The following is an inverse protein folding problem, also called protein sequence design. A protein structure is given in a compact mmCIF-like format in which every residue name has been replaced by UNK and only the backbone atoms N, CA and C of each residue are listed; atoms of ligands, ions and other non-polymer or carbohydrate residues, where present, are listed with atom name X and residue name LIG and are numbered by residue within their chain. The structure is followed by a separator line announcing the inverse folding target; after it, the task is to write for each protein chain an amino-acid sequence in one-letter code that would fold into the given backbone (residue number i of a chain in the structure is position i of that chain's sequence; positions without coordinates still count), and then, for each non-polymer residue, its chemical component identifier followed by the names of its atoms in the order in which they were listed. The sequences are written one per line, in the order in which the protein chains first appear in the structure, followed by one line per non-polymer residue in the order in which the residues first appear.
data_IF_488033429131
#
_entry.id   IF_488033429131
#
_cell.length_a   1.000
_cell.length_b   1.000
_cell.length_c   1.000
_cell.angle_alpha   90.00
_cell.angle_beta   90.00
_cell.angle_gamma   90.00
#
_symmetry.space_group_name_H-M   'P 1'
#
loop_
_entity.id
_entity.type
_entity.pdbx_description
1 polymer ?
#
# COMPACT_ATOMS: atom_id res chain seq x y z
N UNK A 1 1.48 5.62 -8.07
CA UNK A 1 0.33 5.84 -8.60
C UNK A 1 -0.98 5.63 -7.80
N UNK A 2 -1.44 6.17 -6.54
CA UNK A 2 -2.52 5.76 -5.76
C UNK A 2 -3.22 6.35 -6.63
N UNK A 3 -4.86 5.15 -6.60
CA UNK A 3 -6.13 5.67 -6.81
C UNK A 3 -5.61 6.06 -8.60
N UNK A 4 -5.40 4.82 -9.24
CA UNK A 4 -4.64 4.72 -11.01
C UNK A 4 -5.96 4.87 -11.86
N UNK A 5 -6.88 4.37 -11.17
CA UNK A 5 -8.17 4.84 -12.52
C UNK A 5 -9.14 6.52 -12.23
N UNK A 6 -8.31 7.24 -11.42
CA UNK A 6 -8.75 8.35 -10.90
C UNK A 6 -8.50 9.34 -12.34
N UNK A 7 -9.42 10.58 -12.65
CA UNK A 7 -8.94 11.31 -13.79
C UNK A 7 -8.02 11.98 -12.73
N UNK A 8 -7.64 12.37 -11.95
CA UNK A 8 -6.66 12.41 -11.05
C UNK A 8 -5.97 12.88 -9.89
N UNK A 9 -5.32 11.64 -9.43
CA UNK A 9 -4.93 11.09 -8.73
C UNK A 9 -4.07 11.98 -7.40
N UNK A 10 -4.47 12.27 -6.22
CA UNK A 10 -3.87 13.02 -5.15
C UNK A 10 -2.55 12.83 -4.86
N UNK A 11 -1.93 11.02 -5.33
CA UNK A 11 -1.15 10.22 -4.39
C UNK A 11 0.24 10.95 -5.01
N UNK A 12 1.11 11.30 -3.91
CA UNK A 12 2.34 11.74 -3.83
C UNK A 12 3.44 11.10 -4.62
N UNK A 13 3.45 9.43 -4.80
CA UNK A 13 4.64 8.41 -5.19
C UNK A 13 4.25 7.99 -6.38
N UNK A 14 4.64 8.32 -7.44
CA UNK A 14 4.70 7.92 -8.73
C UNK A 14 5.74 7.07 -9.20
N UNK A 15 5.41 5.75 -9.93
CA UNK A 15 6.37 4.88 -10.14
C UNK A 15 7.38 4.77 -10.89
N UNK A 16 7.03 5.80 -12.22
CA UNK A 16 8.49 6.10 -12.72
C UNK A 16 9.01 7.27 -12.12
N UNK A 17 8.75 7.84 -10.55
CA UNK A 17 9.62 8.49 -10.16
C UNK A 17 10.12 7.66 -8.18
N UNK A 18 10.39 6.67 -8.47
CA UNK A 18 11.17 5.61 -8.01
C UNK A 18 10.33 5.49 -6.34
N UNK A 19 8.76 5.78 -6.72
CA UNK A 19 7.41 6.09 -5.88
C UNK A 19 7.18 4.28 -5.26
N UNK A 20 8.12 3.06 -5.66
CA UNK A 20 7.75 2.10 -4.57
C UNK A 20 8.74 1.76 -3.69
N UNK A 21 10.49 2.45 -3.84
CA UNK A 21 11.19 2.41 -2.98
C UNK A 21 10.96 3.70 -1.82
N UNK A 22 10.57 4.63 -2.51
CA UNK A 22 9.80 5.84 -1.32
C UNK A 22 8.98 5.15 -0.47
N UNK A 23 8.20 4.18 -1.11
CA UNK A 23 6.42 3.74 -0.21
C UNK A 23 7.34 2.91 0.89
N UNK A 24 8.25 2.14 0.43
CA UNK A 24 8.57 0.92 1.42
C UNK A 24 9.17 2.10 2.72
N UNK A 25 10.43 2.69 2.10
CA UNK A 25 11.55 3.46 3.38
C UNK A 25 10.70 4.70 3.71
N UNK A 26 10.54 5.73 3.34
CA UNK A 26 9.82 6.81 3.62
C UNK A 26 8.20 6.73 4.79
N UNK A 27 7.50 5.55 3.81
CA UNK A 27 6.09 5.25 4.20
C UNK A 27 5.95 4.56 5.11
N UNK A 28 6.12 3.14 4.76
CA UNK A 28 5.84 1.73 5.02
C UNK A 28 6.58 1.70 6.66
N UNK A 29 8.18 1.58 6.41
CA UNK A 29 8.99 1.59 7.50
C UNK A 29 8.81 2.33 8.64
N UNK A 30 8.85 3.99 8.75
CA UNK A 30 8.74 5.01 9.54
C UNK A 30 7.45 4.31 10.46
N UNK A 31 6.59 3.65 9.85
CA UNK A 31 5.13 3.60 10.22
C UNK A 31 5.52 1.99 11.42
N UNK A 32 6.24 0.99 10.55
CA UNK A 32 6.46 -0.04 11.49
C UNK A 32 7.07 0.38 12.51
N UNK A 33 7.92 1.34 12.39
CA UNK A 33 8.90 1.55 13.43
C UNK A 33 7.85 2.40 15.01
N UNK A 34 6.76 2.98 14.27
CA UNK A 34 5.65 4.02 15.39
C UNK A 34 4.89 2.48 16.13
N UNK A 35 4.63 1.67 15.22
CA UNK A 35 3.64 0.66 15.74
C UNK A 35 4.39 -0.57 16.61
N UNK A 36 5.57 -0.50 16.51
CA UNK A 36 6.00 -1.50 17.30
C UNK A 36 6.66 -0.92 18.33
N UNK A 37 6.39 0.22 18.71
CA UNK A 37 7.09 1.20 20.42
C UNK A 37 6.22 0.25 21.14
N UNK A 38 6.86 -0.48 22.26
CA UNK A 38 6.27 -1.30 23.61
C UNK A 38 5.09 -0.17 23.72
N UNK A 39 5.07 1.00 24.32
CA UNK A 39 4.13 1.70 24.33
C UNK A 39 2.28 1.12 24.24
N UNK A 40 2.65 0.99 22.90
CA UNK A 40 1.40 0.48 22.12
C UNK A 40 1.05 -0.93 22.61
N UNK A 41 1.58 -1.66 23.06
CA UNK A 41 1.39 -3.58 22.99
C UNK A 41 0.42 -4.09 23.22
N UNK A 42 -0.65 -3.09 24.21
CA UNK A 42 -1.92 -3.28 24.94
C UNK A 42 -2.99 -2.49 24.26
N UNK A 43 -2.55 -2.34 23.02
CA UNK A 43 -4.02 -1.87 22.20
C UNK A 43 -3.79 -2.78 20.61
N UNK A 44 -5.08 -3.17 20.20
CA UNK A 44 -5.11 -3.64 19.11
C UNK A 44 -5.07 -2.71 17.60
N UNK A 45 -4.48 -2.99 16.78
CA UNK A 45 -4.13 -2.04 15.84
C UNK A 45 -4.87 -2.80 14.50
N UNK A 46 -5.79 -1.67 13.93
CA UNK A 46 -6.60 -2.64 12.49
C UNK A 46 -6.16 -1.93 11.43
N UNK A 47 -5.21 -2.20 10.22
CA UNK A 47 -4.96 -1.29 9.24
C UNK A 47 -6.12 -1.66 8.13
N UNK A 48 -6.25 -0.97 7.43
CA UNK A 48 -7.19 -1.33 6.25
C UNK A 48 -5.74 -0.78 5.08
N UNK A 49 -5.61 -1.95 4.38
CA UNK A 49 -4.34 -2.04 3.68
C UNK A 49 -4.89 -1.42 2.19
N UNK A 50 -4.22 -0.51 1.71
CA UNK A 50 -4.65 0.12 -0.08
C UNK A 50 -5.38 0.30 -0.52
N UNK A 51 -6.67 1.00 0.26
CA UNK A 51 -7.88 0.98 -0.83
C UNK A 51 -7.94 1.53 -2.13
N UNK A 52 -8.49 0.89 -2.93
CA UNK A 52 -8.57 1.78 -4.25
C UNK A 52 -7.22 1.24 -4.94
N UNK A 53 -6.88 -0.24 -5.06
CA UNK A 53 -5.24 -0.44 -5.31
C UNK A 53 -5.53 -1.80 -6.01
N UNK A 54 -5.53 -3.10 -5.42
CA UNK A 54 -5.36 -4.26 -6.01
C UNK A 54 -6.39 -4.68 -7.60
N UNK A 55 -7.98 -4.17 -6.97
CA UNK A 55 -8.93 -4.57 -8.07
C UNK A 55 -8.86 -3.66 -9.30
N UNK A 56 -8.20 -2.49 -9.32
CA UNK A 56 -7.77 -1.89 -10.62
C UNK A 56 -7.15 -2.44 -11.36
N UNK A 57 -6.21 -3.56 -11.12
CA UNK A 57 -5.46 -4.01 -12.09
C UNK A 57 -6.04 -5.31 -12.34
N UNK A 58 -7.25 -5.55 -11.84
CA UNK A 58 -8.81 -6.23 -12.98
C UNK A 58 -9.29 -6.15 -13.74
N UNK A 59 -9.96 -4.64 -13.55
CA UNK A 59 -10.87 -4.16 -14.02
C UNK A 59 -10.54 -2.61 -14.93
N UNK A 60 -9.48 -1.93 -14.67
CA UNK A 60 -8.89 -0.89 -15.31
C UNK A 60 -7.91 -0.42 -15.58
N UNK A 61 -7.06 -1.49 -16.27
CA UNK A 61 -5.61 -1.77 -16.74
C UNK A 61 -6.02 -0.82 -18.22
N UNK A 62 -7.20 -0.54 -18.91
CA UNK A 62 -7.41 0.19 -19.99
C UNK A 62 -6.59 1.77 -19.57
N UNK A 63 -6.91 2.17 -18.24
CA UNK A 63 -6.08 3.47 -17.82
C UNK A 63 -4.65 3.18 -17.79
N UNK A 64 -3.71 3.80 -18.15
CA UNK A 64 -2.27 4.29 -18.27
C UNK A 64 -1.70 4.10 -16.81
N UNK A 65 -2.33 4.67 -16.01
CA UNK A 65 -1.47 4.82 -15.23
C UNK A 65 -1.79 3.14 -14.26
N UNK A 66 -2.61 2.98 -14.07
CA UNK A 66 -3.37 1.23 -13.75
C UNK A 66 -2.63 0.03 -14.55
N UNK A 67 -2.54 0.42 -15.66
CA UNK A 67 -1.87 -0.37 -16.61
C UNK A 67 0.30 -0.41 -15.89
N UNK A 68 0.56 1.02 -15.95
CA UNK A 68 2.04 1.06 -15.57
C UNK A 68 1.84 0.09 -13.99
N UNK A 69 1.08 0.01 -13.30
CA UNK A 69 0.92 -0.24 -11.50
C UNK A 69 0.85 -1.89 -12.12
N UNK A 70 -0.03 -2.25 -12.93
CA UNK A 70 0.26 -4.09 -13.51
C UNK A 70 1.28 -4.51 -14.20
N UNK A 71 1.75 -3.84 -14.64
CA UNK A 71 2.69 -4.51 -16.04
C UNK A 71 4.37 -4.02 -14.74
N UNK A 72 4.00 -3.25 -14.11
CA UNK A 72 5.56 -3.16 -13.08
C UNK A 72 5.56 -3.78 -11.99
N UNK A 73 4.01 -4.38 -11.72
CA UNK A 73 4.01 -5.02 -10.17
C UNK A 73 4.63 -4.20 -9.57
N UNK A 74 4.24 -3.02 -9.35
CA UNK A 74 4.58 -2.21 -8.07
C UNK A 74 3.31 -1.78 -7.03
N UNK A 75 2.11 -2.34 -7.23
CA UNK A 75 0.70 -2.56 -6.46
C UNK A 75 1.16 -3.79 -5.63
N UNK A 76 1.09 -4.85 -6.07
CA UNK A 76 1.41 -6.12 -5.75
C UNK A 76 2.77 -6.24 -4.52
N UNK A 77 3.91 -5.35 -5.18
CA UNK A 77 5.29 -5.82 -4.31
C UNK A 77 5.01 -4.63 -3.02
N UNK A 78 3.86 -3.49 -3.28
CA UNK A 78 4.12 -3.06 -2.73
C UNK A 78 2.59 -3.11 -1.30
N UNK A 79 1.72 -3.85 -1.57
CA UNK A 79 1.06 -4.78 -0.50
C UNK A 79 1.86 -5.49 0.05
N UNK A 80 2.37 -6.60 -0.60
CA UNK A 80 3.33 -7.66 -0.12
C UNK A 80 3.93 -7.19 0.90
N UNK A 81 5.00 -5.71 0.64
CA UNK A 81 5.73 -5.57 1.75
C UNK A 81 5.01 -4.52 2.40
N UNK A 82 4.34 -4.21 2.03
CA UNK A 82 3.26 -3.71 3.77
C UNK A 82 2.93 -4.84 4.80
N UNK A 83 2.36 -5.99 4.18
CA UNK A 83 1.80 -6.97 4.95
C UNK A 83 2.55 -8.09 5.45
N UNK A 84 4.23 -8.05 5.02
CA UNK A 84 5.07 -8.57 5.54
C UNK A 84 5.52 -8.48 6.89
N UNK A 85 5.29 -6.65 6.64
CA UNK A 85 6.60 -5.92 7.77
C UNK A 85 5.49 -5.69 9.15
N UNK A 86 3.84 -5.58 8.82
CA UNK A 86 3.23 -5.01 9.66
C UNK A 86 2.53 -6.71 10.56
N UNK A 87 2.16 -7.46 9.63
CA UNK A 87 2.15 -9.06 10.36
C UNK A 87 3.13 -9.26 11.30
N UNK A 88 4.40 -9.37 11.01
CA UNK A 88 5.47 -9.12 12.14
C UNK A 88 5.29 -8.61 13.49
N UNK A 89 4.38 -7.53 13.80
CA UNK A 89 4.16 -6.97 15.43
C UNK A 89 2.56 -7.50 15.41
N UNK A 90 2.76 -8.32 16.62
CA UNK A 90 1.69 -8.85 17.39
C UNK A 90 0.68 -9.02 17.45
N UNK A 91 0.47 -7.18 17.56
CA UNK A 91 -0.59 -7.17 17.99
C UNK A 91 -1.64 -5.87 16.92
N UNK A 92 -0.89 -6.31 15.28
CA UNK A 92 -0.99 -5.73 14.17
C UNK A 92 -2.47 -6.04 13.44
N UNK A 93 -3.42 -6.04 12.83
CA UNK A 93 -4.18 -6.53 12.41
C UNK A 93 -4.67 -6.28 11.14
N UNK A 94 -4.00 -6.92 9.72
CA UNK A 94 -4.43 -5.95 8.91
C UNK A 94 -5.85 -6.79 7.39
N UNK A 95 -6.50 -6.16 6.88
CA UNK A 95 -7.26 -5.98 6.39
C UNK A 95 -7.45 -5.25 4.94
N UNK A 96 -7.08 -6.62 4.27
CA UNK A 96 -7.07 -5.77 2.38
C UNK A 96 -7.95 -5.14 2.01
N UNK A 97 -7.93 -4.19 1.52
CA UNK A 97 -9.31 -3.75 0.56
C UNK A 97 -9.75 -4.42 -0.69
N UNK A 98 -10.62 -4.49 -0.83
CA UNK A 98 -10.75 -5.54 -1.78
C UNK A 98 -12.46 -4.82 -2.75
N UNK A 99 -12.35 -3.49 -2.76
CA UNK A 99 -13.18 -2.70 -3.37
C UNK A 99 -14.86 -2.34 -2.71
N UNK A 100 -15.65 -1.59 -3.51
CA UNK A 100 -17.18 -1.97 -2.87
C UNK A 100 -17.73 -1.40 -4.39
#
# INVERSE_FOLDING_TARGET
NRDCSALASNGELRISQNGLQRYKTEYIDPIVSILADPTFKNIRIVLIIEIDSLPNLITNTNVADCAEAQSSGAYVQGVQYALSKFHAIPNVYNYVDAAH
#
